data_IF_727106902763
#
_entry.id   IF_727106902763
#
_cell.length_a   1.000
_cell.length_b   1.000
_cell.length_c   1.000
_cell.angle_alpha   90.00
_cell.angle_beta   90.00
_cell.angle_gamma   90.00
#
_symmetry.space_group_name_H-M   'P 1'
#
loop_
_entity.id
_entity.type
_entity.pdbx_description
1 polymer ?
#
# COMPACT_ATOMS: atom_id res chain seq x y z
N UNK A 1 7.61 25.65 -64.17
CA UNK A 1 6.76 24.65 -63.42
C UNK A 1 7.21 23.94 -62.18
N UNK A 2 7.00 24.65 -60.95
CA UNK A 2 7.51 23.69 -59.82
C UNK A 2 6.51 22.90 -59.07
N UNK A 3 6.72 21.48 -58.94
CA UNK A 3 6.11 20.89 -58.53
C UNK A 3 6.00 21.18 -56.99
N UNK A 4 4.54 21.21 -56.46
CA UNK A 4 4.40 21.59 -55.04
C UNK A 4 3.75 20.09 -54.37
N UNK A 5 5.46 19.20 -53.29
CA UNK A 5 4.60 18.34 -52.83
C UNK A 5 4.09 18.81 -51.33
N UNK A 6 2.43 17.83 -51.38
CA UNK A 6 1.59 18.21 -50.12
C UNK A 6 2.24 17.00 -49.71
N UNK A 7 2.87 17.66 -48.61
CA UNK A 7 3.16 16.57 -47.50
C UNK A 7 2.13 16.21 -46.66
N UNK A 8 1.38 15.11 -46.88
CA UNK A 8 0.54 14.64 -45.77
C UNK A 8 0.53 13.99 -44.50
N UNK A 9 0.67 14.79 -43.54
CA UNK A 9 0.55 14.81 -42.23
C UNK A 9 0.01 13.85 -41.79
N UNK A 10 0.03 12.54 -41.90
CA UNK A 10 -0.55 11.08 -40.88
C UNK A 10 -0.63 11.75 -39.47
N UNK A 11 -1.40 12.41 -39.40
CA UNK A 11 -1.90 12.26 -37.84
C UNK A 11 -2.66 10.88 -37.39
N UNK A 12 -1.66 10.41 -36.45
CA UNK A 12 -1.73 9.21 -35.72
C UNK A 12 -2.63 9.46 -34.17
N UNK A 13 -4.08 8.96 -34.80
CA UNK A 13 -4.61 9.52 -33.44
C UNK A 13 -4.04 8.30 -32.60
N UNK A 14 -3.40 8.59 -31.64
CA UNK A 14 -3.04 7.96 -30.82
C UNK A 14 -4.16 7.47 -29.92
N UNK A 15 -4.61 6.10 -29.75
CA UNK A 15 -5.87 5.57 -29.26
C UNK A 15 -5.90 5.25 -27.63
N UNK A 16 -6.89 5.95 -27.14
CA UNK A 16 -6.52 5.57 -25.57
C UNK A 16 -7.01 3.85 -25.93
N UNK A 17 -6.37 3.58 -24.40
CA UNK A 17 -7.23 1.78 -24.29
C UNK A 17 -8.67 2.26 -24.54
N UNK A 18 -9.26 0.79 -24.93
CA UNK A 18 -9.89 0.62 -25.28
C UNK A 18 -10.65 0.19 -24.34
N UNK A 19 -11.61 0.71 -23.25
CA UNK A 19 -12.13 0.17 -22.32
C UNK A 19 -13.56 0.13 -22.54
N UNK A 20 -14.38 -1.21 -22.65
CA UNK A 20 -16.03 -1.52 -22.39
C UNK A 20 -16.19 -2.11 -21.20
N UNK A 21 -16.61 -1.32 -20.11
CA UNK A 21 -16.89 -2.33 -18.61
C UNK A 21 -18.18 -2.98 -18.46
N UNK A 22 -18.90 -2.85 -19.51
CA UNK A 22 -19.93 -4.14 -20.01
C UNK A 22 -19.51 -5.16 -20.14
N UNK A 23 -18.67 -5.38 -21.35
CA UNK A 23 -17.88 -6.34 -21.50
C UNK A 23 -16.34 -6.41 -20.85
N UNK A 24 -16.56 -7.86 -20.40
CA UNK A 24 -15.76 -8.37 -19.47
C UNK A 24 -14.50 -8.89 -20.09
N UNK A 25 -14.66 -8.80 -21.68
CA UNK A 25 -13.42 -9.72 -22.16
C UNK A 25 -12.64 -8.40 -22.65
N UNK A 26 -13.32 -6.99 -23.09
CA UNK A 26 -12.77 -6.06 -23.46
C UNK A 26 -11.64 -5.52 -21.65
N UNK A 27 -12.64 -5.28 -20.76
CA UNK A 27 -11.99 -5.14 -19.51
C UNK A 27 -10.57 -5.81 -19.24
N UNK A 28 -11.02 -7.29 -18.85
CA UNK A 28 -9.42 -8.29 -19.06
C UNK A 28 -8.47 -8.17 -20.00
N UNK A 29 -8.67 -7.31 -20.94
CA UNK A 29 -7.73 -7.42 -22.19
C UNK A 29 -7.17 -5.86 -21.45
N UNK A 30 -7.70 -5.19 -21.06
CA UNK A 30 -7.04 -3.72 -20.52
C UNK A 30 -6.64 -3.88 -19.48
N UNK A 31 -6.55 -4.93 -18.74
CA UNK A 31 -6.36 -4.84 -17.36
C UNK A 31 -4.80 -5.72 -17.65
N UNK A 32 -4.43 -6.92 -18.65
CA UNK A 32 -3.59 -7.06 -19.14
C UNK A 32 -2.84 -6.58 -19.63
N UNK A 33 -3.18 -5.48 -20.70
CA UNK A 33 -1.96 -4.71 -20.94
C UNK A 33 -1.57 -3.44 -19.68
N UNK A 34 -2.38 -3.06 -19.00
CA UNK A 34 -1.90 -2.37 -17.67
C UNK A 34 -1.23 -3.09 -16.73
N UNK A 35 -1.37 -4.18 -16.36
CA UNK A 35 -0.21 -4.92 -15.39
C UNK A 35 0.87 -5.08 -15.76
N UNK A 36 1.06 -5.35 -17.55
CA UNK A 36 1.90 -5.71 -18.25
C UNK A 36 3.06 -4.48 -18.44
N UNK A 37 2.40 -3.47 -18.62
CA UNK A 37 3.10 -1.93 -18.51
C UNK A 37 3.82 -1.59 -17.45
N UNK A 38 3.16 -1.84 -15.79
CA UNK A 38 3.40 -2.03 -14.73
C UNK A 38 4.52 -2.40 -14.75
N UNK A 39 4.44 -3.74 -14.92
CA UNK A 39 5.92 -4.89 -14.95
C UNK A 39 6.99 -3.98 -15.75
N UNK A 40 7.12 -3.23 -16.79
CA UNK A 40 8.19 -2.80 -17.65
C UNK A 40 9.21 -1.98 -16.48
N UNK A 41 8.84 -1.52 -15.35
CA UNK A 41 9.22 -1.38 -14.05
C UNK A 41 10.23 -1.94 -13.37
N UNK A 42 9.43 -3.28 -13.40
CA UNK A 42 9.83 -4.47 -12.14
C UNK A 42 10.91 -5.08 -12.79
N UNK A 43 12.28 -5.03 -11.73
CA UNK A 43 13.75 -5.23 -11.99
C UNK A 43 14.25 -6.78 -11.23
N UNK A 44 13.36 -6.91 -10.28
CA UNK A 44 13.02 -8.44 -9.18
C UNK A 44 13.20 -9.23 -10.05
N UNK A 45 12.79 -9.57 -11.14
CA UNK A 45 12.98 -11.03 -12.15
C UNK A 45 14.43 -10.84 -13.15
N UNK A 46 15.07 -9.88 -13.12
CA UNK A 46 16.19 -9.94 -13.69
C UNK A 46 17.99 -10.08 -12.99
N UNK A 47 18.92 -10.98 -13.75
CA UNK A 47 19.69 -10.97 -13.07
C UNK A 47 20.11 -10.68 -12.28
N UNK A 48 20.97 -10.56 -10.95
CA UNK A 48 21.56 -9.64 -10.14
C UNK A 48 20.74 -9.02 -9.10
N UNK A 49 19.37 -9.13 -9.13
CA UNK A 49 17.97 -8.38 -8.46
C UNK A 49 17.68 -9.23 -7.54
N UNK A 50 16.62 -8.75 -6.55
CA UNK A 50 15.98 -9.45 -5.31
C UNK A 50 14.76 -9.58 -5.94
N UNK A 51 13.99 -11.12 -5.98
CA UNK A 51 12.70 -11.28 -6.36
C UNK A 51 11.97 -10.28 -5.12
N UNK A 52 10.94 -9.52 -5.91
CA UNK A 52 9.67 -9.01 -5.00
C UNK A 52 10.30 -7.02 -4.95
N UNK A 53 11.78 -6.91 -5.91
CA UNK A 53 12.13 -5.31 -5.91
C UNK A 53 12.14 -4.76 -6.59
N UNK A 54 11.73 -3.45 -6.47
CA UNK A 54 11.79 -2.22 -7.57
C UNK A 54 12.57 -1.48 -7.05
N UNK A 55 13.47 -0.90 -8.69
CA UNK A 55 14.25 -0.05 -8.62
C UNK A 55 13.99 1.05 -8.06
N UNK A 56 15.04 2.34 -7.24
CA UNK A 56 14.90 3.60 -7.21
C UNK A 56 14.32 4.08 -8.92
N UNK A 57 13.15 5.36 -8.43
CA UNK A 57 13.08 5.73 -7.46
C UNK A 57 11.87 5.27 -6.16
N UNK A 58 11.61 4.20 -6.22
CA UNK A 58 10.20 3.69 -6.12
C UNK A 58 10.74 2.59 -4.36
N UNK A 59 9.57 3.14 -3.67
CA UNK A 59 9.67 2.55 -2.02
C UNK A 59 9.69 0.75 -2.46
N UNK A 60 10.11 0.19 -1.33
CA UNK A 60 10.14 -1.33 -1.39
C UNK A 60 8.47 -1.71 -0.85
N UNK A 61 7.81 -0.85 -0.02
CA UNK A 61 6.05 -0.95 0.25
C UNK A 61 5.79 -1.11 -1.33
N UNK A 62 5.89 -0.01 -1.99
CA UNK A 62 5.20 -0.15 -3.40
C UNK A 62 5.47 -1.79 -4.38
N UNK A 63 6.44 -1.90 -3.72
CA UNK A 63 5.86 -3.62 -4.44
C UNK A 63 4.98 -4.28 -3.65
N UNK A 64 5.21 -4.56 -2.82
CA UNK A 64 3.70 -5.18 -1.99
C UNK A 64 2.85 -4.93 -2.29
N UNK A 65 2.33 -3.27 -2.17
CA UNK A 65 1.13 -3.02 -3.29
C UNK A 65 1.04 -3.58 -4.25
N UNK A 66 2.09 -3.36 -5.73
CA UNK A 66 1.93 -4.04 -6.43
C UNK A 66 1.47 -5.29 -7.23
N UNK A 67 1.93 -6.22 -5.95
CA UNK A 67 2.22 -7.77 -5.76
C UNK A 67 0.48 -8.18 -5.20
N UNK A 68 0.08 -7.11 -4.59
CA UNK A 68 -1.13 -7.30 -4.23
C UNK A 68 -2.14 -6.93 -5.32
N UNK A 69 -2.25 -6.29 -5.95
CA UNK A 69 -2.78 -5.74 -6.74
C UNK A 69 -2.67 -6.97 -8.44
N UNK A 70 -1.93 -8.16 -8.55
CA UNK A 70 -1.82 -8.85 -9.19
C UNK A 70 -2.69 -9.97 -8.51
N UNK A 71 -2.26 -10.41 -7.26
CA UNK A 71 -3.49 -11.43 -6.96
C UNK A 71 -4.66 -11.13 -7.41
N UNK A 72 -5.41 -9.90 -7.06
CA UNK A 72 -6.45 -9.26 -7.35
C UNK A 72 -6.69 -9.17 -8.77
N UNK A 73 -5.73 -8.79 -10.08
CA UNK A 73 -5.80 -9.23 -11.46
C UNK A 73 -6.07 -11.05 -11.16
N UNK A 74 -5.06 -11.63 -11.04
CA UNK A 74 -5.09 -13.62 -11.19
C UNK A 74 -6.77 -13.66 -10.82
N UNK A 75 -7.34 -13.26 -9.52
CA UNK A 75 -8.71 -13.58 -8.77
C UNK A 75 -9.98 -12.79 -9.96
N UNK A 76 -9.69 -11.83 -10.44
CA UNK A 76 -10.95 -10.67 -10.97
C UNK A 76 -10.84 -11.13 -12.47
N UNK A 77 -9.78 -11.90 -13.22
CA UNK A 77 -9.91 -12.26 -14.43
C UNK A 77 -9.21 -13.34 -14.85
N UNK A 78 -9.24 -14.28 -14.08
CA UNK A 78 -8.50 -15.86 -13.98
C UNK A 78 -7.15 -16.10 -14.58
N UNK A 79 -6.75 -14.63 -14.85
CA UNK A 79 -5.21 -15.13 -16.02
C UNK A 79 -4.77 -15.12 -15.20
N UNK A 80 -3.62 -16.37 -15.13
CA UNK A 80 -2.38 -16.56 -14.49
C UNK A 80 -0.64 -16.34 -15.06
N UNK A 81 -1.08 -15.50 -15.98
CA UNK A 81 0.74 -14.79 -16.84
C UNK A 81 1.52 -14.44 -15.53
N UNK A 82 1.06 -13.70 -14.28
CA UNK A 82 1.66 -13.18 -13.51
C UNK A 82 2.02 -13.84 -11.76
N UNK A 83 0.96 -15.56 -11.98
CA UNK A 83 0.67 -16.37 -10.66
C UNK A 83 2.57 -16.58 -10.17
N UNK A 84 3.39 -17.03 -11.46
CA UNK A 84 4.95 -17.42 -10.57
C UNK A 84 5.59 -16.82 -9.83
N UNK A 85 5.59 -15.11 -11.07
CA UNK A 85 6.24 -14.02 -10.42
C UNK A 85 5.88 -13.61 -8.97
N UNK A 86 4.58 -13.27 -8.89
CA UNK A 86 3.94 -12.79 -7.91
C UNK A 86 4.19 -14.16 -6.70
N UNK A 87 4.48 -15.04 -6.98
CA UNK A 87 4.90 -15.99 -5.86
C UNK A 87 5.96 -15.97 -5.47
N UNK A 88 7.10 -16.10 -6.58
CA UNK A 88 8.30 -16.01 -6.57
C UNK A 88 8.41 -14.56 -5.78
N UNK A 89 8.14 -12.97 -6.07
CA UNK A 89 7.91 -12.06 -5.77
C UNK A 89 7.58 -12.70 -3.34
N UNK A 90 6.74 -12.64 -3.51
CA UNK A 90 5.75 -12.65 -2.09
C UNK A 90 6.69 -13.62 -1.28
N UNK A 91 7.15 -14.57 -1.73
CA UNK A 91 8.00 -15.74 -0.95
C UNK A 91 9.29 -15.61 -0.59
N UNK A 92 9.98 -14.55 -1.12
CA UNK A 92 11.28 -14.15 -0.96
C UNK A 92 11.66 -12.92 -0.52
N UNK A 93 10.08 -12.37 -0.76
CA UNK A 93 10.38 -11.19 0.54
C UNK A 93 10.05 -11.30 1.90
N UNK A 94 9.43 -12.41 2.28
CA UNK A 94 8.46 -13.08 3.37
C UNK A 94 10.09 -13.15 4.60
N UNK A 95 10.88 -12.81 4.03
CA UNK A 95 12.08 -12.85 4.86
C UNK A 95 11.90 -14.43 5.75
N UNK A 96 13.31 -14.54 7.06
CA UNK A 96 13.52 -15.85 7.80
C UNK A 96 12.19 -16.28 8.76
N UNK A 97 11.41 -15.13 9.11
CA UNK A 97 9.99 -15.59 9.96
C UNK A 97 8.63 -16.06 9.51
N UNK A 98 8.95 -15.14 7.91
CA UNK A 98 7.83 -15.03 7.42
C UNK A 98 6.69 -13.99 7.58
N UNK A 99 7.55 -13.15 8.13
CA UNK A 99 6.96 -11.53 8.60
C UNK A 99 7.25 -10.14 7.77
N UNK A 100 7.70 -10.57 6.49
CA UNK A 100 7.79 -9.49 5.73
C UNK A 100 8.85 -8.86 6.42
N UNK A 101 10.19 -9.50 6.76
CA UNK A 101 11.63 -8.60 7.10
C UNK A 101 12.55 -8.90 6.84
N UNK A 102 12.84 -8.80 5.62
CA UNK A 102 13.39 -9.49 4.77
C UNK A 102 15.05 -8.37 5.23
N UNK A 103 16.01 -8.93 4.87
CA UNK A 103 17.12 -8.46 5.67
C UNK A 103 17.75 -7.43 5.24
N UNK A 104 17.51 -7.14 4.16
CA UNK A 104 18.09 -6.31 3.10
C UNK A 104 16.97 -4.94 2.96
N UNK A 105 15.63 -4.89 4.01
CA UNK A 105 14.76 -4.06 3.90
C UNK A 105 14.92 -3.92 5.51
N UNK A 106 14.71 -4.62 6.21
CA UNK A 106 14.40 -4.28 7.75
C UNK A 106 14.89 -3.20 8.31
N UNK A 107 15.79 -2.43 8.39
CA UNK A 107 16.48 -1.28 9.12
C UNK A 107 15.41 0.14 8.21
N UNK A 108 15.01 -0.18 7.21
CA UNK A 108 14.32 0.63 6.76
C UNK A 108 12.66 1.14 6.62
N UNK A 109 12.12 -0.34 7.10
CA UNK A 109 10.71 -0.05 7.32
C UNK A 109 10.14 0.24 8.48
N UNK A 110 8.87 0.88 7.74
CA UNK A 110 8.09 1.53 8.88
C UNK A 110 6.76 0.15 9.05
N UNK A 111 6.03 0.52 10.04
CA UNK A 111 5.36 -0.64 9.93
C UNK A 111 3.62 -0.93 9.03
N UNK A 112 3.67 0.58 8.32
CA UNK A 112 2.47 0.67 7.16
C UNK A 112 3.36 -0.46 6.22
N UNK A 113 4.89 -0.37 5.76
CA UNK A 113 5.58 -0.87 4.78
C UNK A 113 5.58 -2.46 4.92
N UNK A 114 5.73 -2.70 6.16
CA UNK A 114 5.24 -4.06 6.48
C UNK A 114 4.03 -5.25 6.50
N UNK A 115 3.24 -3.68 6.41
CA UNK A 115 1.27 -4.45 6.48
C UNK A 115 1.03 -4.31 4.60
N UNK A 116 1.83 -3.52 3.63
CA UNK A 116 1.21 -3.24 2.66
C UNK A 116 1.75 -4.79 2.18
N UNK A 117 2.87 -5.08 2.23
CA UNK A 117 3.38 -7.26 1.83
C UNK A 117 2.63 -7.62 2.85
N UNK A 118 2.14 -7.95 3.85
CA UNK A 118 1.08 -8.58 5.05
C UNK A 118 -0.41 -8.62 3.96
N UNK A 119 -1.22 -7.48 3.46
CA UNK A 119 -1.67 -7.25 2.52
C UNK A 119 -2.08 -8.28 1.32
N UNK A 120 -0.87 -8.55 0.60
CA UNK A 120 -1.11 -9.58 0.08
C UNK A 120 -1.12 -11.26 -0.05
N UNK A 121 -0.19 -11.56 1.57
CA UNK A 121 -0.43 -12.48 2.00
C UNK A 121 -2.03 -12.65 2.48
N UNK A 122 -2.64 -11.70 2.93
CA UNK A 122 -3.99 -11.94 3.34
C UNK A 122 -4.89 -11.87 2.62
N UNK A 123 -5.10 -11.08 1.44
CA UNK A 123 -5.38 -11.29 -0.07
C UNK A 123 -5.06 -12.53 -0.83
N UNK A 124 -3.90 -13.10 -0.62
CA UNK A 124 -3.74 -14.44 -1.08
C UNK A 124 -4.67 -15.31 -0.58
N UNK A 125 -4.67 -15.63 0.93
CA UNK A 125 -5.47 -16.38 1.58
C UNK A 125 -6.79 -16.65 1.17
N UNK A 126 -7.57 -15.33 1.18
CA UNK A 126 -8.67 -14.71 1.11
C UNK A 126 -9.14 -14.99 -0.33
N UNK A 127 -8.78 -15.43 -1.05
CA UNK A 127 -8.94 -15.72 -2.58
C UNK A 127 -8.05 -17.16 -3.32
N UNK A 128 -7.45 -18.18 -2.64
CA UNK A 128 -7.66 -19.31 -2.33
C UNK A 128 -5.70 -18.97 -3.72
N UNK A 129 -5.16 -18.36 -3.55
CA UNK A 129 -4.28 -18.16 -4.93
C UNK A 129 -2.96 -18.86 -4.19
N UNK A 130 -2.60 -20.03 -4.86
CA UNK A 130 -1.62 -21.23 -4.51
C UNK A 130 -0.76 -21.05 -3.73
N UNK A 131 -0.94 -21.38 -2.20
CA UNK A 131 0.32 -21.61 -1.73
C UNK A 131 1.59 -21.64 -1.53
N UNK A 132 3.10 -21.19 -1.14
CA UNK A 132 3.80 -21.88 -1.69
C UNK A 132 3.81 -22.96 -1.38
N UNK A 133 4.52 -23.93 -1.96
CA UNK A 133 5.39 -25.20 -2.29
C UNK A 133 5.94 -25.33 -0.89
N UNK A 134 5.31 -26.45 -0.05
CA UNK A 134 6.20 -26.82 1.32
C UNK A 134 7.39 -27.34 1.12
N UNK A 135 8.27 -27.15 0.01
CA UNK A 135 9.73 -28.07 -0.31
C UNK A 135 10.26 -26.36 0.17
N UNK A 136 9.72 -25.02 -0.22
CA UNK A 136 10.41 -23.89 0.33
C UNK A 136 10.89 -23.64 1.57
N UNK A 137 9.94 -24.30 2.71
CA UNK A 137 10.16 -24.17 3.90
C UNK A 137 9.63 -22.88 4.72
N UNK A 138 8.62 -21.93 4.22
CA UNK A 138 7.80 -21.19 4.24
C UNK A 138 6.44 -20.99 4.36
N UNK A 139 5.67 -20.56 5.46
CA UNK A 139 4.50 -20.62 5.70
C UNK A 139 3.89 -20.45 5.08
N UNK A 140 2.27 -20.61 5.06
CA UNK A 140 1.34 -20.58 4.11
C UNK A 140 1.00 -19.18 4.08
N UNK A 141 -0.05 -18.67 3.41
CA UNK A 141 -0.03 -16.99 3.41
C UNK A 141 -0.61 -16.84 4.36
N UNK A 142 -2.22 -17.25 4.53
CA UNK A 142 -2.34 -17.36 6.34
C UNK A 142 -1.52 -17.09 7.21
N UNK A 143 -0.12 -17.95 7.24
CA UNK A 143 0.63 -17.93 8.48
C UNK A 143 1.46 -16.41 7.76
N UNK A 144 1.91 -16.31 6.84
CA UNK A 144 2.72 -14.70 6.77
C UNK A 144 1.91 -13.47 7.65
N UNK A 145 0.56 -13.56 6.84
CA UNK A 145 -0.59 -12.47 7.84
C UNK A 145 -0.63 -12.51 9.02
N UNK A 146 -0.39 -13.24 9.58
CA UNK A 146 -0.36 -13.82 11.05
C UNK A 146 0.54 -13.51 11.41
N UNK A 147 1.98 -13.58 10.99
CA UNK A 147 3.09 -13.55 11.47
C UNK A 147 3.17 -11.76 11.17
N UNK A 148 3.48 -11.04 10.42
CA UNK A 148 3.08 -9.64 10.35
C UNK A 148 1.94 -9.03 11.82
N UNK A 149 0.60 -9.66 11.67
CA UNK A 149 0.16 -9.01 13.05
C UNK A 149 1.13 -9.07 14.53
N UNK A 150 1.23 -10.52 14.53
CA UNK A 150 1.64 -10.82 15.92
C UNK A 150 2.73 -9.82 16.27
N UNK A 151 3.62 -9.46 15.18
CA UNK A 151 5.00 -8.44 15.42
C UNK A 151 4.52 -7.05 15.58
N UNK A 152 3.41 -6.49 14.73
CA UNK A 152 2.94 -5.64 15.22
C UNK A 152 2.21 -5.31 16.15
N UNK A 153 1.61 -6.26 16.69
CA UNK A 153 0.81 -6.80 18.46
C UNK A 153 1.91 -6.58 19.42
N UNK A 154 3.35 -7.34 18.96
CA UNK A 154 4.04 -6.72 20.27
C UNK A 154 4.51 -5.51 20.06
N UNK A 155 4.43 -4.55 18.84
CA UNK A 155 4.90 -3.47 18.73
C UNK A 155 4.15 -2.62 19.31
N UNK A 156 2.69 -2.57 19.14
CA UNK A 156 1.96 -1.24 20.26
C UNK A 156 2.22 -0.65 21.42
N UNK A 157 2.76 0.84 21.07
CA UNK A 157 3.46 1.13 21.94
C UNK A 157 2.37 2.20 23.06
N UNK A 158 2.09 1.39 24.08
CA UNK A 158 1.31 1.95 25.62
C UNK A 158 2.59 3.31 26.38
N UNK A 159 3.13 3.36 25.69
CA UNK A 159 4.15 4.20 26.69
C UNK A 159 4.53 5.90 26.15
N UNK A 160 3.72 5.24 25.24
CA UNK A 160 3.29 7.09 24.64
C UNK A 160 1.57 7.19 23.65
N UNK A 161 1.13 7.88 23.75
CA UNK A 161 -0.26 8.33 23.28
C UNK A 161 -1.54 7.07 23.73
N UNK A 162 -1.08 6.84 24.91
CA UNK A 162 -2.35 5.74 25.36
C UNK A 162 -1.82 4.44 24.60
N UNK A 163 -1.40 4.31 23.35
CA UNK A 163 -1.36 3.07 22.45
C UNK A 163 -0.76 3.57 21.17
N UNK A 164 -1.03 2.90 20.29
CA UNK A 164 -0.66 2.91 19.05
C UNK A 164 0.60 2.37 17.97
N UNK A 165 0.72 2.42 16.89
CA UNK A 165 2.14 1.83 16.23
C UNK A 165 2.62 2.85 16.15
N UNK A 166 4.25 3.42 15.75
CA UNK A 166 4.36 4.07 15.35
C UNK A 166 4.47 4.30 14.24
N UNK A 167 5.34 4.83 12.97
CA UNK A 167 5.51 5.00 12.02
C UNK A 167 6.64 3.90 11.36
N UNK A 168 8.08 4.42 12.01
CA UNK A 168 9.31 3.47 11.56
C UNK A 168 9.19 2.46 12.78
N UNK A 169 9.81 1.12 12.21
CA UNK A 169 9.78 0.03 13.61
C UNK A 169 11.35 0.55 14.17
N UNK A 170 11.98 1.48 14.00
CA UNK A 170 13.53 1.61 14.69
C UNK A 170 13.90 2.81 14.68
N UNK A 171 14.38 2.93 16.33
CA UNK A 171 14.42 4.63 17.29
C UNK A 171 15.28 5.28 16.07
N UNK A 172 16.24 4.85 15.47
CA UNK A 172 17.05 5.56 14.43
C UNK A 172 16.43 6.07 13.24
N UNK A 173 15.50 5.42 12.89
CA UNK A 173 14.66 6.02 11.27
C UNK A 173 14.17 7.24 11.73
N UNK A 174 14.33 8.31 11.04
CA UNK A 174 13.16 9.68 10.64
C UNK A 174 11.87 9.05 10.44
N UNK A 175 10.71 9.93 11.67
CA UNK A 175 9.65 9.37 11.75
C UNK A 175 9.31 8.19 12.59
N UNK A 176 10.40 7.92 13.31
CA UNK A 176 10.42 7.27 14.49
C UNK A 176 9.21 8.03 15.30
N UNK A 177 9.40 8.97 16.21
CA UNK A 177 8.85 10.07 16.85
C UNK A 177 7.32 10.45 16.30
N UNK A 178 6.71 9.92 15.54
CA UNK A 178 5.39 10.35 14.61
C UNK A 178 4.43 8.97 15.14
N UNK A 179 3.54 9.38 15.26
CA UNK A 179 2.57 7.70 15.04
C UNK A 179 1.34 8.41 14.02
N UNK A 180 0.97 7.70 13.04
CA UNK A 180 0.50 7.89 11.65
C UNK A 180 -0.98 7.14 11.27
N UNK A 181 -1.71 6.97 10.75
CA UNK A 181 -3.53 7.16 10.51
C UNK A 181 -3.29 5.82 9.71
N UNK A 182 -2.01 5.82 8.94
CA UNK A 182 -1.97 4.48 7.62
C UNK A 182 -1.41 3.18 8.62
N UNK A 183 -0.33 3.19 9.43
CA UNK A 183 0.19 2.26 10.33
C UNK A 183 -0.68 1.34 11.24
N UNK A 184 -1.23 2.61 11.63
CA UNK A 184 -2.66 2.23 12.52
C UNK A 184 -3.61 1.32 12.11
N UNK A 185 -4.20 2.04 10.82
CA UNK A 185 -4.97 1.87 9.83
C UNK A 185 -4.94 0.35 9.42
N UNK A 186 -3.46 -0.13 9.02
CA UNK A 186 -3.08 -1.32 8.30
C UNK A 186 -3.28 -2.08 9.38
N UNK A 187 -2.76 -2.13 10.50
CA UNK A 187 -2.82 -3.43 11.64
C UNK A 187 -4.60 -2.90 11.91
N UNK A 188 -5.57 -2.22 12.15
CA UNK A 188 -7.03 -2.55 11.83
C UNK A 188 -7.41 -3.29 11.03
N UNK A 189 -6.68 -3.04 9.80
CA UNK A 189 -7.73 -3.83 8.40
C UNK A 189 -7.29 -4.93 8.18
N UNK A 190 -5.82 -5.59 8.96
CA UNK A 190 -5.66 -6.78 8.95
C UNK A 190 -5.88 -7.81 9.81
N UNK A 191 -6.02 -7.11 11.26
CA UNK A 191 -6.95 -7.56 12.32
C UNK A 191 -8.38 -7.84 11.95
N UNK A 192 -9.18 -7.19 11.25
CA UNK A 192 -10.49 -7.50 10.95
C UNK A 192 -10.59 -8.08 9.81
N UNK A 193 -9.72 -8.77 9.06
CA UNK A 193 -9.98 -9.70 7.99
C UNK A 193 -9.06 -10.81 8.52
N UNK A 194 -7.99 -10.76 9.71
CA UNK A 194 -8.28 -12.27 9.88
C UNK A 194 -9.30 -12.55 11.44
N UNK A 195 -9.25 -11.70 12.12
CA UNK A 195 -10.79 -12.27 12.63
C UNK A 195 -12.04 -12.40 11.46
N UNK A 196 -11.96 -12.09 10.35
CA UNK A 196 -13.27 -13.05 9.72
C UNK A 196 -13.12 -13.88 8.78
N UNK A 197 -11.25 -14.46 8.79
CA UNK A 197 -10.93 -15.45 8.00
C UNK A 197 -10.71 -16.59 9.08
N UNK A 198 -10.72 -16.40 10.61
CA UNK A 198 -10.22 -17.43 10.89
C UNK A 198 -11.41 -17.28 11.94
N UNK A 199 -12.26 -16.74 12.54
CA UNK A 199 -13.41 -16.79 13.50
C UNK A 199 -12.79 -16.23 14.57
N UNK A 200 -11.25 -16.16 14.87
CA UNK A 200 -10.57 -15.92 15.73
C UNK A 200 -10.69 -14.69 16.83
N UNK A 201 -11.47 -14.70 18.07
CA UNK A 201 -12.08 -13.56 18.46
C UNK A 201 -10.97 -12.45 19.05
N UNK A 202 -9.46 -12.93 19.11
CA UNK A 202 -8.73 -12.05 19.49
C UNK A 202 -8.04 -10.92 18.59
N UNK A 203 -8.32 -11.26 17.35
CA UNK A 203 -7.80 -10.38 16.04
C UNK A 203 -8.98 -9.26 16.50
N UNK A 204 -10.47 -9.95 16.61
CA UNK A 204 -11.14 -8.81 16.73
C UNK A 204 -10.99 -7.78 17.85
N UNK A 205 -10.29 -8.44 18.52
CA UNK A 205 -10.59 -7.65 20.21
C UNK A 205 -9.54 -6.20 19.50
N UNK A 206 -8.72 -6.97 18.73
CA UNK A 206 -7.35 -6.07 18.28
C UNK A 206 -8.03 -5.00 17.12
N UNK A 207 -8.89 -5.23 16.42
CA UNK A 207 -9.07 -4.50 15.22
C UNK A 207 -10.14 -3.15 16.00
N UNK A 208 -10.66 -3.61 17.47
CA UNK A 208 -11.63 -2.65 18.36
C UNK A 208 -10.50 -1.66 19.08
N UNK A 209 -9.81 -2.51 19.41
CA UNK A 209 -8.96 -1.64 20.36
C UNK A 209 -8.07 -0.77 19.23
N UNK A 210 -7.78 -0.90 18.04
CA UNK A 210 -6.71 -0.03 17.27
C UNK A 210 -8.01 1.30 16.66
N UNK A 211 -9.41 0.67 16.66
CA UNK A 211 -10.33 2.04 16.34
C UNK A 211 -10.59 2.96 17.03
N UNK A 212 -10.79 2.41 18.65
CA UNK A 212 -10.77 3.03 20.21
C UNK A 212 -9.92 3.94 20.15
N UNK A 213 -8.38 3.82 19.66
CA UNK A 213 -7.57 4.21 20.35
C UNK A 213 -7.64 5.69 18.99
N UNK A 214 -7.95 5.16 17.71
CA UNK A 214 -7.63 6.25 16.96
C UNK A 214 -8.77 7.60 16.95
N UNK A 215 -9.70 6.85 17.62
CA UNK A 215 -11.08 8.07 18.16
C UNK A 215 -10.51 8.76 19.16
N UNK A 216 -10.10 8.04 20.31
CA UNK A 216 -9.65 8.83 21.76
C UNK A 216 -7.88 9.79 21.08
N UNK A 217 -7.16 8.98 20.44
CA UNK A 217 -6.07 10.58 19.37
C UNK A 217 -6.54 11.51 18.97
N UNK A 218 -7.69 10.63 18.18
CA UNK A 218 -8.58 12.00 17.50
C UNK A 218 -7.92 12.07 15.92
N UNK A 219 -7.57 10.91 15.67
CA UNK A 219 -6.85 11.01 14.39
C UNK A 219 -8.25 10.74 13.11
N UNK A 220 -9.22 10.17 13.72
CA UNK A 220 -10.65 10.48 13.10
C UNK A 220 -11.43 11.51 13.56
N UNK A 221 -12.16 12.08 12.80
CA UNK A 221 -13.16 13.26 13.29
C UNK A 221 -14.40 12.32 13.22
N UNK A 222 -15.21 13.52 14.01
CA UNK A 222 -16.68 13.20 14.42
C UNK A 222 -17.74 13.08 13.10
N UNK A 223 -16.91 13.28 11.76
CA UNK A 223 -17.33 13.22 10.58
C UNK A 223 -16.88 12.55 9.63
N UNK A 224 -15.88 11.35 10.41
CA UNK A 224 -15.11 10.00 9.68
C UNK A 224 -13.83 10.49 8.87
N UNK A 225 -13.50 11.87 8.77
CA UNK A 225 -12.40 12.06 8.36
C UNK A 225 -10.95 11.82 8.98
N UNK A 226 -9.96 11.53 8.09
CA UNK A 226 -8.69 11.11 8.64
C UNK A 226 -7.59 12.07 8.72
N UNK A 227 -7.34 12.33 9.71
CA UNK A 227 -6.16 12.85 9.96
C UNK A 227 -4.71 12.12 9.26
N UNK A 228 -3.59 12.52 8.58
CA UNK A 228 -2.15 12.20 8.74
C UNK A 228 -1.75 11.44 9.82
N UNK A 229 -1.63 12.36 10.70
CA UNK A 229 -1.03 11.98 11.82
C UNK A 229 -0.56 12.65 13.19
N UNK A 230 0.44 12.02 14.35
CA UNK A 230 0.97 13.39 14.88
C UNK A 230 2.52 12.70 15.54
N UNK A 231 2.93 13.95 16.19
CA UNK A 231 4.62 13.59 16.84
C UNK A 231 3.78 13.03 18.03
N UNK A 232 4.73 12.47 19.16
CA UNK A 232 4.36 11.63 20.26
C UNK A 232 4.34 12.64 21.36
N UNK A 233 5.41 13.47 21.04
CA UNK A 233 5.84 14.74 21.63
C UNK A 233 4.88 15.89 21.64
N UNK A 234 4.00 15.96 21.13
CA UNK A 234 2.89 16.72 21.66
C UNK A 234 1.83 15.78 22.15
N UNK A 235 1.89 14.45 22.90
CA UNK A 235 1.00 13.44 23.03
C UNK A 235 -0.04 13.20 22.41
N UNK A 236 0.62 12.97 21.03
CA UNK A 236 -0.38 13.29 19.69
C UNK A 236 -1.43 13.94 19.50
N UNK A 237 -1.31 15.43 20.37
CA UNK A 237 -2.25 16.55 19.82
C UNK A 237 -2.36 17.31 19.17
N UNK A 238 -0.94 17.41 18.22
CA UNK A 238 -0.89 18.09 17.59
C UNK A 238 -1.08 17.67 15.79
N UNK A 239 -2.44 17.48 15.39
CA UNK A 239 -2.33 16.73 14.25
C UNK A 239 -1.76 17.51 13.13
N UNK A 240 -1.38 16.42 12.39
CA UNK A 240 -1.18 16.89 10.58
C UNK A 240 -2.52 16.30 9.81
N UNK A 241 -3.26 17.62 9.44
CA UNK A 241 -4.24 17.61 8.99
C UNK A 241 -4.58 17.45 7.49
N UNK A 242 -3.47 16.55 7.10
CA UNK A 242 -3.62 16.20 5.80
C UNK A 242 -4.42 15.23 5.40
N UNK A 243 -5.32 15.20 4.38
CA UNK A 243 -6.10 13.33 4.12
C UNK A 243 -5.59 13.39 3.06
N UNK A 244 -5.45 11.90 3.01
CA UNK A 244 -5.31 11.04 1.97
C UNK A 244 -5.79 10.09 1.91
N UNK A 245 -6.08 9.71 0.63
CA UNK A 245 -7.18 8.69 0.18
C UNK A 245 -6.80 7.31 0.57
N UNK A 246 -5.93 6.65 1.04
CA UNK A 246 -5.29 5.79 1.50
C UNK A 246 -5.82 5.47 2.57
N UNK A 247 -5.68 6.57 3.69
CA UNK A 247 -5.94 6.57 5.07
C UNK A 247 -7.92 6.46 5.27
N UNK A 248 -8.48 7.06 4.37
CA UNK A 248 -9.82 6.54 4.43
C UNK A 248 -9.90 5.29 4.00
N UNK A 249 -9.36 4.53 2.93
CA UNK A 249 -9.65 3.66 2.04
C UNK A 249 -9.52 2.33 3.00
N UNK A 250 -8.55 2.30 3.83
CA UNK A 250 -7.87 1.38 4.86
C UNK A 250 -8.78 1.08 6.04
N UNK A 251 -9.38 2.00 6.69
CA UNK A 251 -10.42 2.17 7.60
C UNK A 251 -11.33 1.77 6.83
N UNK A 252 -12.14 2.30 5.72
CA UNK A 252 -13.05 1.73 5.18
C UNK A 252 -13.35 0.14 4.87
N UNK A 253 -12.51 -0.08 4.56
CA UNK A 253 -12.38 -1.82 4.46
C UNK A 253 -12.97 -2.30 6.08
N UNK A 254 -11.95 -2.16 6.95
CA UNK A 254 -11.42 -2.77 8.35
C UNK A 254 -13.09 -2.59 8.75
N UNK A 255 -13.53 -1.07 8.54
CA UNK A 255 -15.17 -1.12 9.44
C UNK A 255 -16.04 -2.01 8.51
N UNK A 256 -15.81 -2.16 7.38
CA UNK A 256 -17.08 -3.00 6.72
C UNK A 256 -16.91 -3.96 6.93
N UNK A 257 -15.52 -5.12 6.99
CA UNK A 257 -15.15 -6.15 7.54
C UNK A 257 -15.53 -6.77 9.04
N UNK A 258 -15.45 -5.49 9.35
CA UNK A 258 -16.08 -5.81 10.96
C UNK A 258 -17.19 -6.12 11.57
N UNK A 259 -18.18 -4.70 10.23
CA UNK A 259 -19.50 -4.95 9.97
C UNK A 259 -20.02 -6.67 9.43
N UNK A 260 -19.58 -7.14 8.58
CA UNK A 260 -19.94 -8.45 8.15
C UNK A 260 -19.43 -9.42 9.07
N UNK A 261 -18.48 -9.26 9.80
CA UNK A 261 -18.31 -10.20 11.18
C UNK A 261 -19.48 -10.22 12.07
N UNK A 262 -20.15 -8.66 12.46
CA UNK A 262 -20.62 -8.58 13.89
C UNK A 262 -22.04 -8.39 13.30
N UNK A 263 -22.43 -7.91 12.45
CA UNK A 263 -23.80 -7.54 12.13
C UNK A 263 -23.86 -6.33 12.36
N UNK A 264 -23.29 -5.75 13.60
CA UNK A 264 -23.07 -4.17 14.52
C UNK A 264 -23.73 -3.19 13.76
N UNK A 265 -24.48 -2.42 14.24
CA UNK A 265 -25.24 -1.38 13.94
C UNK A 265 -24.23 0.01 14.55
N UNK A 266 -23.66 0.05 15.02
CA UNK A 266 -22.05 1.09 15.63
C UNK A 266 -20.88 0.51 14.07
N UNK A 267 -21.07 -0.34 13.74
CA UNK A 267 -19.93 -0.71 12.37
C UNK A 267 -20.74 -0.12 11.31
N UNK A 268 -21.88 -0.49 10.88
CA UNK A 268 -22.61 -0.18 10.30
C UNK A 268 -22.32 1.13 9.79
N UNK A 269 -22.53 1.78 11.04
CA UNK A 269 -22.80 3.35 11.46
C UNK A 269 -21.40 3.89 10.96
N UNK A 270 -20.15 3.69 11.25
CA UNK A 270 -18.94 3.66 11.07
C UNK A 270 -18.37 3.69 9.18
N UNK A 271 -19.37 2.47 8.80
CA UNK A 271 -18.73 2.15 7.33
C UNK A 271 -19.56 2.88 6.65
N UNK A 272 -21.05 3.57 6.80
CA UNK A 272 -21.56 4.36 6.40
C UNK A 272 -20.97 6.24 6.37
N UNK A 273 -20.06 6.18 7.75
CA UNK A 273 -19.99 7.57 7.65
C UNK A 273 -18.70 7.74 7.34
N UNK A 274 -17.84 6.64 7.20
CA UNK A 274 -16.66 6.53 6.62
C UNK A 274 -16.51 7.22 4.90
N UNK A 275 -17.66 6.32 4.30
CA UNK A 275 -17.86 5.95 2.72
C UNK A 275 -18.22 7.67 2.41
N UNK A 276 -19.22 8.28 3.22
CA UNK A 276 -19.94 9.44 3.22
C UNK A 276 -18.41 10.60 2.98
N UNK A 277 -17.69 10.60 4.20
CA UNK A 277 -16.43 11.50 4.43
C UNK A 277 -15.51 10.70 3.08
N UNK A 278 -15.43 10.20 3.04
CA UNK A 278 -14.37 9.64 1.28
C UNK A 278 -14.87 10.56 -0.25
N UNK A 279 -16.38 11.32 -0.11
CA UNK A 279 -16.80 11.61 -1.36
C UNK A 279 -15.91 13.18 -1.38
N UNK A 280 -15.04 13.55 -0.76
CA UNK A 280 -14.53 14.44 -0.84
C UNK A 280 -13.10 14.38 -1.81
N UNK A 281 -12.49 12.85 -2.26
CA UNK A 281 -11.96 12.02 -3.06
C UNK A 281 -12.65 12.86 -4.25
N UNK A 282 -13.59 12.98 -4.58
CA UNK A 282 -14.24 12.83 -5.52
C UNK A 282 -14.61 14.23 -6.28
N UNK A 283 -13.90 14.18 -7.83
CA UNK A 283 -14.79 15.61 -8.50
C UNK A 283 -15.62 15.02 -9.94
N UNK A 284 -16.61 15.26 -9.99
CA UNK A 284 -17.14 14.79 -11.25
C UNK A 284 -17.33 13.59 -11.10
N UNK A 285 -17.24 12.41 -9.73
CA UNK A 285 -17.74 11.14 -9.81
C UNK A 285 -16.05 10.52 -10.06
N UNK A 286 -14.97 11.34 -11.05
CA UNK A 286 -13.65 10.93 -10.85
C UNK A 286 -12.95 11.34 -9.40
N UNK A 287 -12.19 9.85 -9.74
CA UNK A 287 -11.21 9.64 -8.27
C UNK A 287 -10.02 10.95 -8.51
N UNK A 288 -9.67 11.76 -7.23
CA UNK A 288 -8.70 12.50 -7.12
C UNK A 288 -7.57 12.06 -5.89
N UNK A 289 -6.13 12.20 -5.76
CA UNK A 289 -5.58 12.71 -4.46
C UNK A 289 -5.52 14.04 -4.20
N UNK A 290 -6.64 14.29 -3.54
CA UNK A 290 -6.98 15.54 -3.01
C UNK A 290 -5.64 16.42 -2.53
N UNK A 291 -4.85 16.30 -1.71
CA UNK A 291 -3.65 16.57 -1.16
C UNK A 291 -2.72 17.33 -2.54
N UNK A 292 -2.24 16.43 -3.08
CA UNK A 292 -1.28 16.51 -4.10
C UNK A 292 -1.43 17.04 -5.86
N UNK A 293 -2.57 16.18 -5.85
CA UNK A 293 -2.98 16.28 -7.95
C UNK A 293 -3.52 17.84 -8.16
N UNK A 294 -3.95 18.56 -7.10
CA UNK A 294 -4.33 19.84 -7.51
C UNK A 294 -3.34 20.99 -7.85
N UNK A 295 -2.38 20.65 -7.12
CA UNK A 295 -1.32 21.89 -6.90
C UNK A 295 0.08 21.02 -7.64
N UNK A 296 0.40 19.51 -8.41
CA UNK A 296 0.83 19.03 -8.83
C UNK A 296 2.15 18.92 -7.79
N UNK A 297 1.88 18.55 -6.59
CA UNK A 297 3.38 17.96 -5.72
C UNK A 297 2.82 16.77 -4.89
N UNK A 298 2.49 15.85 -5.62
CA UNK A 298 2.39 14.24 -5.59
C UNK A 298 3.63 13.82 -6.25
N UNK A 299 4.46 13.36 -4.92
CA UNK A 299 5.59 12.56 -4.59
C UNK A 299 5.68 10.79 -5.37
N UNK A 300 6.67 10.25 -5.59
CA UNK A 300 6.41 8.92 -6.12
C UNK A 300 5.83 7.98 -5.85
N UNK A 301 5.34 7.85 -3.96
CA UNK A 301 4.40 6.88 -3.37
C UNK A 301 2.89 7.88 -3.16
N UNK A 302 2.96 8.61 -3.40
CA UNK A 302 1.76 9.29 -3.09
C UNK A 302 1.00 8.91 -4.92
N UNK A 303 1.48 9.01 -5.63
CA UNK A 303 0.76 8.44 -6.94
C UNK A 303 -0.25 7.07 -6.68
N UNK A 304 0.16 6.18 -6.13
CA UNK A 304 -0.62 4.86 -6.19
C UNK A 304 -1.87 4.96 -5.09
N UNK A 305 -1.79 6.40 -4.10
CA UNK A 305 -2.45 6.24 -3.02
C UNK A 305 -4.37 6.05 -3.28
N UNK A 306 -4.96 6.45 -4.42
CA UNK A 306 -6.09 6.74 -4.86
C UNK A 306 -6.72 5.14 -5.33
N UNK A 307 -5.41 4.67 -5.89
CA UNK A 307 -5.86 3.15 -6.15
C UNK A 307 -6.29 2.43 -5.18
N UNK A 308 -5.46 2.31 -4.06
CA UNK A 308 -6.11 2.24 -2.93
C UNK A 308 -6.89 2.05 -2.08
N UNK A 309 -7.27 3.20 -2.38
CA UNK A 309 -9.18 3.98 -2.13
C UNK A 309 -10.07 3.30 -2.67
N UNK A 310 -9.38 2.65 -4.37
CA UNK A 310 -10.55 2.03 -5.53
C UNK A 310 -11.03 0.79 -4.66
N UNK A 311 -9.57 0.19 -4.43
CA UNK A 311 -9.79 -1.30 -4.56
C UNK A 311 -10.34 -1.81 -2.85
N UNK A 312 -9.85 -1.06 -2.25
CA UNK A 312 -10.66 -1.28 -0.89
C UNK A 312 -12.34 -0.45 -0.81
N UNK A 313 -12.72 0.41 -1.11
CA UNK A 313 -14.18 0.67 -1.99
C UNK A 313 -15.22 -0.37 -2.76
N UNK A 314 -14.25 -1.09 -3.26
CA UNK A 314 -14.65 -2.17 -4.22
C UNK A 314 -14.85 -3.80 -2.97
N UNK A 315 -13.83 -4.07 -2.37
CA UNK A 315 -14.03 -4.58 -1.40
C UNK A 315 -15.01 -4.25 -0.40
N UNK A 316 -15.33 -3.11 -0.17
CA UNK A 316 -16.24 -2.72 0.99
C UNK A 316 -17.79 -2.90 0.30
N UNK A 317 -17.74 -2.87 -1.07
CA UNK A 317 -19.28 -3.50 -1.47
C UNK A 317 -19.45 -5.45 -1.34
N UNK A 318 -18.47 -6.03 -1.25
CA UNK A 318 -18.61 -7.68 -0.34
C UNK A 318 -18.60 -7.91 1.11
N UNK A 319 -18.16 -6.82 1.37
CA UNK A 319 -18.31 -7.11 2.82
C UNK A 319 -19.92 -6.52 3.27
N UNK A 320 -20.19 -4.79 2.73
CA UNK A 320 -21.38 -4.43 3.31
C UNK A 320 -22.07 -3.63 2.15
N UNK A 321 -22.95 -5.17 1.57
CA UNK A 321 -23.52 -4.78 0.73
C UNK A 321 -24.72 -3.29 0.29
N UNK A 322 -25.02 -2.93 1.48
CA UNK A 322 -25.60 -1.61 1.31
C UNK A 322 -24.99 -0.21 0.81
N UNK A 323 -23.60 -0.61 0.94
CA UNK A 323 -22.99 0.36 0.33
C UNK A 323 -22.58 0.23 -1.93
N UNK A 324 -23.20 -1.22 -2.14
CA UNK A 324 -23.12 -0.88 -3.76
C UNK A 324 -23.44 0.16 -4.56
N UNK A 325 -24.49 0.38 -4.63
CA UNK A 325 -25.11 1.64 -5.01
C UNK A 325 -25.04 2.90 -4.95
N UNK A 326 -24.18 3.20 -3.82
CA UNK A 326 -23.20 4.51 -3.51
C UNK A 326 -21.86 4.34 -4.22
N UNK A 327 -21.12 3.42 -4.05
CA UNK A 327 -20.00 3.08 -4.46
C UNK A 327 -19.17 2.76 -6.30
N UNK A 328 -20.39 1.67 -6.58
CA UNK A 328 -19.78 1.18 -7.67
C UNK A 328 -20.13 2.27 -8.98
N UNK A 329 -21.10 3.19 -8.92
CA UNK A 329 -20.98 4.37 -10.14
C UNK A 329 -19.71 5.06 -10.18
N UNK A 330 -19.27 5.47 -9.06
CA UNK A 330 -18.17 6.21 -8.82
C UNK A 330 -16.60 5.43 -9.39
N UNK A 331 -16.62 4.65 -9.49
CA UNK A 331 -15.53 3.57 -9.29
C UNK A 331 -15.83 3.62 -10.88
N UNK A 332 -16.89 2.83 -11.53
CA UNK A 332 -16.93 2.84 -13.16
C UNK A 332 -16.74 4.17 -13.65
N UNK A 333 -16.68 5.54 -13.07
CA UNK A 333 -16.80 6.88 -13.66
C UNK A 333 -15.16 7.23 -13.75
N UNK A 334 -14.74 6.41 -12.78
CA UNK A 334 -12.92 6.64 -12.55
C UNK A 334 -12.55 5.79 -13.17
N UNK A 335 -12.36 4.33 -13.35
CA UNK A 335 -12.17 3.73 -14.49
C UNK A 335 -12.39 4.22 -15.72
N UNK A 336 -13.24 4.33 -16.30
CA UNK A 336 -13.43 4.96 -17.39
C UNK A 336 -11.94 6.31 -17.94
N UNK A 337 -12.62 6.97 -16.92
CA UNK A 337 -11.42 8.63 -16.50
C UNK A 337 -9.86 8.46 -16.95
N UNK A 338 -9.28 7.33 -15.78
CA UNK A 338 -8.33 6.45 -15.90
C UNK A 338 -8.07 5.97 -16.90
N UNK A 339 -8.53 5.19 -17.82
CA UNK A 339 -8.33 4.65 -18.82
C UNK A 339 -7.99 5.69 -20.29
N UNK A 340 -8.87 6.88 -20.30
CA UNK A 340 -8.37 7.52 -21.05
C UNK A 340 -7.42 8.60 -21.24
N UNK A 341 -6.92 8.11 -19.91
CA UNK A 341 -5.37 8.83 -19.63
C UNK A 341 -4.18 7.95 -20.12
N UNK A 342 -4.55 6.60 -20.45
CA UNK A 342 -3.50 5.49 -20.88
C UNK A 342 -3.49 5.58 -22.30
N UNK A 343 -2.33 6.54 -22.47
CA UNK A 343 -2.13 6.28 -24.50
C UNK A 343 -0.38 7.05 -24.25
N UNK A 344 -0.03 7.22 -22.96
CA UNK A 344 1.43 7.52 -23.10
C UNK A 344 2.72 6.17 -23.48
N UNK A 345 3.72 6.82 -23.28
CA UNK A 345 5.05 5.77 -23.13
C UNK A 345 4.85 5.05 -24.98
N UNK A 346 6.12 4.27 -25.12
CA UNK A 346 6.23 3.41 -26.13
C UNK A 346 5.41 2.37 -26.62
N UNK A 347 4.52 2.20 -25.34
CA UNK A 347 3.72 1.17 -25.22
C UNK A 347 2.39 1.55 -25.89
N UNK A 348 1.99 3.08 -25.73
CA UNK A 348 1.16 3.33 -25.57
C UNK A 348 -0.21 3.45 -24.64
N UNK A 349 0.28 2.53 -23.43
CA UNK A 349 -0.52 1.90 -22.49
C UNK A 349 0.09 2.75 -20.72
N UNK A 350 1.28 3.52 -20.72
CA UNK A 350 1.44 4.40 -19.47
C UNK A 350 0.38 5.32 -19.24
N UNK A 351 0.06 5.32 -18.36
CA UNK A 351 -1.07 6.10 -17.80
C UNK A 351 -1.10 7.38 -17.29
N UNK A 352 -1.77 8.46 -17.15
CA UNK A 352 -1.68 9.76 -16.69
C UNK A 352 -1.67 9.82 -15.36
N UNK A 353 -1.51 10.62 -13.98
CA UNK A 353 -1.76 10.54 -12.41
C UNK A 353 -3.60 11.32 -12.43
N UNK A 354 -3.21 12.33 -13.47
CA UNK A 354 -4.70 13.23 -12.91
C UNK A 354 -5.95 12.67 -13.63
N UNK A 355 -6.68 11.53 -13.39
CA UNK A 355 -7.55 11.55 -14.52
C UNK A 355 -8.88 12.49 -14.78
N UNK A 356 -9.20 13.34 -14.04
CA UNK A 356 -9.88 14.33 -13.95
C UNK A 356 -9.49 15.03 -15.16
N UNK A 357 -8.37 15.06 -15.55
CA UNK A 357 -8.09 16.03 -16.80
C UNK A 357 -8.31 14.60 -18.52
N UNK A 358 -8.54 13.81 -18.11
CA UNK A 358 -8.41 12.49 -19.04
C UNK A 358 -7.58 12.49 -20.11
N UNK A 359 -6.07 12.66 -20.34
CA UNK A 359 -5.14 12.62 -20.66
C UNK A 359 -4.29 12.69 -20.35
N UNK A 360 -3.10 12.11 -20.61
CA UNK A 360 -2.10 11.75 -20.68
C UNK A 360 -0.94 12.76 -19.90
N UNK A 361 -0.17 12.78 -19.10
CA UNK A 361 0.69 14.27 -18.58
C UNK A 361 1.88 13.91 -18.76
N UNK A 362 2.57 12.77 -19.56
CA UNK A 362 4.15 12.62 -19.65
C UNK A 362 4.54 11.99 -18.44
N UNK A 363 4.05 11.24 -17.41
CA UNK A 363 4.56 10.51 -17.03
C UNK A 363 4.65 8.67 -16.94
N UNK A 364 5.35 8.23 -16.99
CA UNK A 364 5.61 6.48 -16.71
C UNK A 364 5.76 6.30 -15.66
N UNK A 365 5.01 5.98 -14.93
CA UNK A 365 5.39 5.09 -13.15
C UNK A 365 4.72 4.31 -12.62
N UNK A 366 4.94 3.12 -11.69
CA UNK A 366 4.83 2.29 -11.29
C UNK A 366 3.36 2.64 -10.43
N UNK A 367 3.30 3.98 -9.42
CA UNK A 367 1.70 4.08 -8.62
C UNK A 367 1.22 4.40 -9.79
N UNK A 368 1.32 5.41 -10.43
CA UNK A 368 0.40 5.88 -11.42
C UNK A 368 -0.61 4.55 -12.51
N UNK A 369 0.45 3.41 -12.95
CA UNK A 369 -0.04 2.70 -13.45
C UNK A 369 -0.70 1.33 -12.39
N UNK A 370 -0.38 1.32 -11.42
CA UNK A 370 -0.66 0.57 -10.26
C UNK A 370 -1.87 1.22 -9.66
N UNK A 371 -2.03 2.34 -9.84
CA UNK A 371 -3.73 3.41 -9.30
C UNK A 371 -4.48 2.73 -10.81
N UNK A 372 -4.56 3.09 -11.82
CA UNK A 372 -5.00 2.97 -13.39
C UNK A 372 -5.71 1.34 -13.22
N UNK A 373 -4.61 0.44 -12.63
CA UNK A 373 -5.09 -1.19 -12.83
C UNK A 373 -5.98 -1.71 -11.51
N UNK A 374 -5.69 -1.05 -10.56
CA UNK A 374 -6.68 -0.84 -9.64
C UNK A 374 -8.04 -0.43 -9.65
N UNK A 375 -8.26 0.52 -10.14
CA UNK A 375 -9.56 0.99 -10.06
C UNK A 375 -10.14 0.46 -11.34
N UNK A 376 -9.94 0.10 -12.37
CA UNK A 376 -10.45 -0.80 -13.36
C UNK A 376 -10.47 -2.19 -13.42
N UNK A 377 -9.59 -2.86 -12.59
CA UNK A 377 -10.18 -4.43 -11.97
C UNK A 377 -11.43 -4.23 -11.23
N UNK A 378 -11.24 -3.15 -10.18
CA UNK A 378 -12.80 -2.74 -9.10
C UNK A 378 -13.71 -2.74 -9.27
N UNK A 379 -13.71 -2.68 -10.73
CA UNK A 379 -15.22 -2.72 -11.41
C UNK A 379 -15.93 -4.50 -12.07
N UNK A 380 -14.40 -5.21 -11.39
CA UNK A 380 -15.44 -6.71 -11.92
C UNK A 380 -15.40 -7.46 -10.20
N UNK A 381 -15.50 -6.43 -9.30
CA UNK A 381 -15.82 -7.27 -8.29
C UNK A 381 -17.24 -7.93 -8.46
N UNK A 382 -18.29 -7.38 -8.36
CA UNK A 382 -19.44 -7.88 -8.42
C UNK A 382 -19.73 -9.18 -9.55
N UNK A 383 -18.49 -9.61 -10.04
CA UNK A 383 -18.76 -10.59 -10.86
C UNK A 383 -17.60 -12.28 -10.25
N UNK A 384 -16.84 -11.68 -8.98
CA UNK A 384 -16.06 -13.11 -7.98
C UNK A 384 -17.23 -13.42 -7.09
N UNK A 385 -16.73 -14.20 -6.53
CA UNK A 385 -17.07 -13.91 -5.10
C UNK A 385 -16.73 -13.60 -3.74
N UNK A 386 -17.57 -13.56 -2.77
CA UNK A 386 -16.65 -12.77 -1.76
C UNK A 386 -15.39 -13.33 -1.11
N UNK A 387 -14.56 -12.84 -0.68
CA UNK A 387 -13.26 -13.52 0.12
C UNK A 387 -13.73 -14.66 0.76
N UNK A 388 -12.74 -15.99 0.56
CA UNK A 388 -13.10 -17.38 1.64
C UNK A 388 -12.90 -16.62 2.79
N UNK A 389 -12.94 -17.69 3.85
CA UNK A 389 -13.04 -17.39 5.40
C UNK A 389 -12.27 -19.48 5.38
N UNK A 390 -12.14 -19.74 6.37
CA UNK A 390 -11.38 -21.18 6.91
C UNK A 390 -12.63 -21.90 6.55
N UNK A 391 -13.81 -21.70 6.96
CA UNK A 391 -15.09 -22.15 6.96
C UNK A 391 -15.67 -21.79 5.67
N UNK A 392 -15.41 -21.49 4.76
CA UNK A 392 -15.89 -21.67 3.51
C UNK A 392 -15.18 -21.95 2.04
N UNK A 393 -14.66 -22.33 2.62
CA UNK A 393 -13.46 -22.86 1.54
C UNK A 393 -11.79 -22.67 1.37
N UNK A 394 -11.32 -21.85 2.43
CA UNK A 394 -10.48 -21.06 2.59
C UNK A 394 -9.64 -22.38 2.71
N UNK A 395 -8.10 -22.31 2.06
CA UNK A 395 -6.81 -23.46 2.06
C UNK A 395 -5.89 -23.46 2.43
N UNK A 396 -5.48 -21.65 2.75
CA UNK A 396 -4.25 -21.50 2.89
C UNK A 396 -3.54 -21.62 4.24
N UNK A 397 -2.50 -22.16 4.70
CA UNK A 397 -1.75 -22.57 5.63
C UNK A 397 -1.35 -21.66 6.21
N UNK A 398 -2.55 -21.48 7.74
CA UNK A 398 -2.06 -20.90 9.04
C UNK A 398 -0.76 -21.16 9.96
N UNK A 399 -0.54 -19.99 10.98
CA UNK A 399 0.52 -20.30 12.07
C UNK A 399 0.03 -19.68 12.80
N UNK A 400 -1.13 -19.44 13.82
CA UNK A 400 -1.05 -18.15 14.87
C UNK A 400 -0.11 -18.25 15.70
N UNK A 401 1.32 -18.17 15.90
CA UNK A 401 2.25 -18.34 16.65
C UNK A 401 3.17 -18.10 15.75
N UNK A 402 3.09 -17.40 14.51
CA UNK A 402 3.82 -17.39 13.20
C UNK A 402 4.51 -15.78 13.69
N UNK A 403 5.69 -15.30 13.20
CA UNK A 403 6.34 -14.32 13.33
C UNK A 403 7.55 -14.20 14.69
N UNK A 404 8.33 -13.62 14.72
CA UNK A 404 9.46 -13.43 15.95
C UNK A 404 8.88 -12.42 16.89
N UNK A 405 8.64 -12.34 18.45
CA UNK A 405 8.09 -10.80 18.65
C UNK A 405 9.37 -9.79 18.19
N UNK A 406 9.05 -8.83 17.81
CA UNK A 406 9.62 -7.99 17.37
C UNK A 406 10.56 -7.40 18.18
N UNK A 407 11.50 -6.72 18.36
CA UNK A 407 12.21 -5.84 19.13
C UNK A 407 11.66 -5.04 20.10
N UNK A 408 11.73 -5.18 21.37
CA UNK A 408 11.05 -4.11 21.88
C UNK A 408 10.83 -2.62 21.66
N UNK A 409 10.28 -1.96 21.85
CA UNK A 409 9.91 -0.64 21.43
C UNK A 409 10.66 -0.09 22.07
N UNK A 410 11.69 0.64 20.83
CA UNK A 410 12.87 1.28 21.10
C UNK A 410 14.05 0.48 20.97
N UNK A 411 14.06 -0.97 21.54
CA UNK A 411 15.16 -1.54 20.97
C UNK A 411 15.73 -2.18 19.39
N UNK A 412 17.07 -1.92 19.15
CA UNK A 412 17.56 -2.47 18.04
C UNK A 412 17.60 -4.08 17.81
N UNK A 413 16.82 -4.87 17.21
CA UNK A 413 17.29 -5.93 17.20
C UNK A 413 18.78 -6.91 17.27
N UNK A 414 19.20 -8.11 18.15
CA UNK A 414 20.47 -8.28 18.53
C UNK A 414 21.46 -8.30 17.03
N UNK A 415 20.52 -8.88 16.23
CA UNK A 415 21.62 -8.90 14.41
C UNK A 415 21.63 -8.08 13.98
N UNK A 416 20.98 -6.91 13.98
CA UNK A 416 20.77 -5.22 13.54
C UNK A 416 21.77 -4.52 14.55
N UNK A 417 22.43 -5.06 15.33
CA UNK A 417 23.37 -3.92 16.11
C UNK A 417 24.58 -3.95 15.87
N UNK A 418 24.86 -2.76 15.03
CA UNK A 418 26.36 -2.34 14.20
C UNK A 418 26.90 -2.73 16.40
N UNK A 419 28.03 -3.73 15.86
CA UNK A 419 28.72 -3.32 16.57
C UNK A 419 30.50 -2.07 16.75
N UNK A 420 29.63 -1.37 17.17
CA UNK A 420 30.71 -0.34 17.21
C UNK A 420 32.22 -0.38 17.67
N UNK A 421 32.81 -1.08 16.46
CA UNK A 421 34.26 -1.60 16.80
C UNK A 421 35.37 -0.65 17.12
N UNK A 422 36.91 -1.15 17.67
CA UNK A 422 37.68 0.18 17.91
C UNK A 422 38.20 0.89 16.57
N UNK A 423 37.80 0.27 15.88
CA UNK A 423 38.42 1.13 14.41
C UNK A 423 37.47 1.65 13.96
N UNK A 424 36.15 1.53 13.90
CA UNK A 424 35.06 2.83 13.75
C UNK A 424 35.27 3.76 15.04
N UNK A 425 35.41 3.83 16.18
CA UNK A 425 35.67 4.98 16.89
C UNK A 425 37.03 5.73 15.88
N UNK A 426 38.09 4.98 15.90
CA UNK A 426 39.09 5.52 15.99
C UNK A 426 39.15 6.22 14.36
N UNK A 427 38.24 5.55 13.23
CA UNK A 427 37.86 5.95 12.18
C UNK A 427 37.17 7.49 12.36
N UNK A 428 36.16 7.50 13.16
CA UNK A 428 35.12 8.61 13.46
C UNK A 428 36.51 9.67 13.89
N UNK A 429 36.76 9.18 14.95
CA UNK A 429 37.82 10.45 15.67
C UNK A 429 38.76 10.88 14.41
N UNK A 430 39.59 10.66 13.60
CA UNK A 430 40.42 11.06 12.27
C UNK A 430 39.35 11.76 11.31
N UNK A 431 37.89 11.54 11.04
CA UNK A 431 37.58 11.84 10.70
C UNK A 431 36.94 13.75 11.22
N UNK A 432 36.96 13.35 12.17
CA UNK A 432 36.47 14.59 13.23
C UNK A 432 37.85 15.52 13.65
N UNK A 433 39.07 15.21 13.55
CA UNK A 433 40.19 15.62 13.61
C UNK A 433 40.34 16.14 12.01
N UNK A 434 40.31 15.49 11.48
CA UNK A 434 40.82 16.36 9.96
C UNK A 434 39.66 17.58 9.78
N UNK A 435 38.43 17.36 10.03
CA UNK A 435 37.72 18.34 9.70
C UNK A 435 37.51 19.42 10.68
N UNK A 436 37.89 19.42 12.24
CA UNK A 436 38.17 20.64 12.54
C UNK A 436 39.52 21.43 12.31
N UNK A 437 40.44 20.30 11.98
CA UNK A 437 42.04 21.06 10.74
C UNK A 437 41.62 22.21 9.68
N UNK A 438 40.48 21.44 8.81
CA UNK A 438 40.29 21.77 7.80
C UNK A 438 39.14 23.66 8.29
N UNK A 439 38.18 23.19 9.11
CA UNK A 439 37.59 24.39 9.56
C UNK A 439 38.20 25.62 10.68
N UNK A 440 38.90 24.96 11.07
CA UNK A 440 40.58 25.97 11.93
C UNK A 440 41.18 27.05 11.36
N UNK A 441 41.84 26.16 9.74
CA UNK A 441 43.05 26.33 8.94
C UNK A 441 42.19 27.42 7.56
N UNK A 442 40.93 27.12 7.62
CA UNK A 442 40.09 27.95 6.84
C UNK A 442 39.80 29.38 7.46
N UNK A 443 39.03 29.13 9.00
CA UNK A 443 38.88 30.17 9.73
C UNK A 443 40.07 31.09 10.22
N UNK A 444 41.34 30.46 10.12
CA UNK A 444 42.75 31.16 10.37
C UNK A 444 43.40 31.85 8.92
N UNK A 445 42.61 31.22 7.95
CA UNK A 445 43.21 31.82 6.42
C UNK A 445 41.86 33.47 6.43
N UNK A 446 40.92 33.20 6.40
CA UNK A 446 39.55 33.85 6.44
C UNK A 446 40.07 35.47 7.40
N UNK A 447 40.79 34.96 8.69
CA UNK A 447 41.21 35.75 9.44
C UNK A 447 42.52 36.84 9.00
N UNK A 448 43.35 36.70 8.70
CA UNK A 448 44.74 37.05 8.20
C UNK A 448 45.07 37.55 6.75
N UNK A 449 43.95 37.48 5.95
CA UNK A 449 43.38 38.45 4.72
C UNK A 449 42.69 39.75 5.34
#
# INVERSE_FOLDING_TARGET
>A
MHPLWHLLFLIVAVQAIDLDLDDPASTKTTLHTLATQMLTHYTGNLPGDNPGNLPDPYYWWEAGAMFTALIDYWYLTSDTTFTNLTLQALTWQSGPSGSFMPANQTRTEGNDDQSFWAFAAMSAAERNFPDPPPELGVPGWLGMAQAVFNTQAARWDTGTCGGGLRWQIFTFNEGWMYKNTISNGCFFNLAARLALYTGNGTYMEWAERVWNWTEEVGFVTDEYRFWDGADVESACREWNRVEWTYNTGVYLLGAAVMYNLTESPTWRTRTQGILNASLVFFQNDVMYERACETINTCEVDQRAFKGFLARWMAATTQMAPFTFDQIMPKLRTSAKAAAETCTGGASHAACGLKWTDRKWDGMDDVGIQLAALEVIQSTLISRVDPPVTQDTGGTSRGNPGGGEPGPPVGEVPEGLRIEITGADRAGAGLVTALLGVIVLGSTGWLVYE
#
